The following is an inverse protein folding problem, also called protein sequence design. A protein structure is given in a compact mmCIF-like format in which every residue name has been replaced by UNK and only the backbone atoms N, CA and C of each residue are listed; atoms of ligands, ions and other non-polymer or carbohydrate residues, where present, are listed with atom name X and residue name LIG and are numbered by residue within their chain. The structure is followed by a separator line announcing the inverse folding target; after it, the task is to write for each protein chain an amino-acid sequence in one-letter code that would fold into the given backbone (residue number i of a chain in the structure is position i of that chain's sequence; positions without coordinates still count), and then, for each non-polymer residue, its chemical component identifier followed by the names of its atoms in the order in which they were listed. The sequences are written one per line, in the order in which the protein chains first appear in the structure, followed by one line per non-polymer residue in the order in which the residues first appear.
data_IF_424560183477
#
_entry.id   IF_424560183477
#
_cell.length_a   1.000
_cell.length_b   1.000
_cell.length_c   1.000
_cell.angle_alpha   90.00
_cell.angle_beta   90.00
_cell.angle_gamma   90.00
#
_symmetry.space_group_name_H-M   'P 1'
#
loop_
_entity.id
_entity.type
_entity.pdbx_description
1 polymer ?
#
# COMPACT_ATOMS: atom_id res chain seq x y z
N UNK A 1 -6.12 -16.10 4.73
CA UNK A 1 -5.17 -15.58 3.28
C UNK A 1 -3.87 -15.79 2.85
N UNK A 2 -3.66 -15.79 2.16
CA UNK A 2 -1.58 -16.14 2.34
C UNK A 2 -1.57 -15.08 1.07
N UNK A 3 -0.92 -14.08 1.57
CA UNK A 3 -0.26 -13.50 0.24
C UNK A 3 1.06 -13.37 -0.25
N UNK A 4 0.61 -13.69 -1.37
CA UNK A 4 2.50 -14.30 -2.41
C UNK A 4 2.30 -13.31 -3.46
N UNK A 5 1.49 -12.13 -3.83
CA UNK A 5 1.77 -11.32 -4.76
C UNK A 5 1.09 -9.85 -4.69
N UNK A 6 2.15 -8.90 -4.40
CA UNK A 6 1.66 -7.48 -4.10
C UNK A 6 1.40 -6.43 -5.46
N UNK A 7 0.67 -5.89 -5.61
CA UNK A 7 0.99 -4.26 -6.69
C UNK A 7 0.41 -3.32 -6.10
N UNK A 8 1.64 -2.51 -6.29
CA UNK A 8 1.29 -1.15 -5.95
C UNK A 8 1.41 -0.26 -7.20
N UNK A 9 0.36 1.31 -6.68
CA UNK A 9 -0.39 1.71 -7.60
C UNK A 9 0.27 3.30 -7.16
N UNK A 10 1.06 3.63 -8.23
CA UNK A 10 2.14 5.18 -7.68
C UNK A 10 3.26 4.41 -7.22
N UNK A 11 4.16 5.22 -7.69
CA UNK A 11 5.76 4.94 -7.75
C UNK A 11 6.22 6.02 -7.10
N UNK A 12 5.84 6.97 -6.09
CA UNK A 12 6.16 8.34 -5.41
C UNK A 12 7.38 7.30 -4.16
N UNK A 13 7.60 8.22 -3.54
CA UNK A 13 8.55 8.25 -2.02
C UNK A 13 7.38 7.24 -1.68
N UNK A 14 6.45 6.71 -1.54
CA UNK A 14 6.01 5.77 -0.24
C UNK A 14 5.92 5.00 -1.34
N UNK A 15 5.28 4.75 -2.41
CA UNK A 15 5.03 3.14 -3.24
C UNK A 15 6.66 2.95 -3.44
N UNK A 16 7.49 3.62 -4.15
CA UNK A 16 8.91 3.29 -3.74
C UNK A 16 9.30 2.54 -2.31
N UNK A 17 9.44 2.86 -1.69
CA UNK A 17 9.46 2.13 -0.46
C UNK A 17 8.60 0.96 0.27
N UNK A 18 7.30 0.82 -0.22
CA UNK A 18 6.76 -0.30 0.21
C UNK A 18 7.13 -1.12 -0.98
N UNK A 19 7.26 -0.85 -2.27
CA UNK A 19 7.70 -1.76 -3.52
C UNK A 19 9.42 -2.67 -2.46
N UNK A 20 10.47 -1.70 -2.56
CA UNK A 20 11.60 -2.12 -1.96
C UNK A 20 11.25 -3.19 -0.64
N UNK A 21 10.63 -2.80 0.08
CA UNK A 21 10.48 -3.62 1.78
C UNK A 21 9.70 -4.88 1.48
N UNK A 22 8.37 -4.91 0.33
CA UNK A 22 8.04 -6.21 -0.15
C UNK A 22 9.07 -7.12 -0.78
N UNK A 23 9.98 -6.71 -1.69
CA UNK A 23 11.25 -6.83 -2.35
C UNK A 23 11.94 -7.71 -1.34
N UNK A 24 12.46 -6.66 -0.29
CA UNK A 24 13.23 -7.66 0.69
C UNK A 24 12.81 -8.33 1.64
N UNK A 25 11.47 -8.80 1.56
CA UNK A 25 10.86 -9.80 2.59
C UNK A 25 10.59 -11.20 1.22
N UNK A 26 11.32 -10.69 -0.24
CA UNK A 26 11.37 -11.91 -1.42
C UNK A 26 9.81 -11.97 -1.76
N UNK A 27 8.80 -11.25 -1.46
CA UNK A 27 7.44 -10.76 -1.82
C UNK A 27 7.73 -10.30 -3.45
N UNK A 28 7.11 -10.85 -4.29
CA UNK A 28 6.58 -10.55 -6.07
C UNK A 28 5.69 -9.20 -5.76
N UNK A 29 6.55 -8.30 -6.30
CA UNK A 29 5.78 -7.15 -5.83
C UNK A 29 6.30 -6.09 -8.26
N UNK A 30 4.70 -5.79 -8.92
CA UNK A 30 4.71 -4.96 -9.33
C UNK A 30 4.16 -3.61 -8.92
N UNK A 31 5.19 -2.70 -9.25
CA UNK A 31 5.31 -0.65 -9.31
C UNK A 31 4.41 -0.77 -10.59
N UNK A 32 3.32 -0.18 -10.56
CA UNK A 32 2.47 0.71 -11.86
C UNK A 32 2.79 1.84 -11.37
N UNK A 33 2.74 3.16 -12.70
CA UNK A 33 2.31 4.33 -12.65
C UNK A 33 1.50 4.75 -13.73
N UNK A 34 1.71 6.11 -13.88
CA UNK A 34 1.24 6.92 -15.29
C UNK A 34 2.01 6.48 -16.07
N UNK A 35 3.07 6.40 -16.79
CA UNK A 35 3.91 5.42 -17.47
C UNK A 35 4.77 4.76 -16.93
N UNK A 36 5.27 3.28 -17.85
CA UNK A 36 6.41 2.52 -17.69
C UNK A 36 7.29 3.28 -17.70
N UNK A 37 7.99 4.55 -18.05
CA UNK A 37 9.38 5.33 -17.77
C UNK A 37 8.96 5.84 -16.23
N UNK A 38 8.17 6.05 -15.69
CA UNK A 38 7.77 6.73 -14.45
C UNK A 38 8.35 5.75 -13.47
N UNK A 39 8.20 4.52 -13.51
CA UNK A 39 8.30 3.64 -12.72
C UNK A 39 9.88 2.84 -12.78
N UNK A 40 9.81 2.33 -13.66
CA UNK A 40 11.25 2.20 -14.26
C UNK A 40 12.29 3.22 -13.58
N UNK A 41 11.88 4.92 -13.90
CA UNK A 41 12.60 5.71 -13.21
C UNK A 41 12.53 5.38 -11.44
N UNK A 42 11.68 4.95 -11.05
CA UNK A 42 11.33 4.86 -9.23
C UNK A 42 11.72 3.46 -8.89
N UNK A 43 12.39 2.40 -9.40
CA UNK A 43 12.93 1.14 -9.64
C UNK A 43 14.47 1.55 -9.63
N UNK A 44 15.01 2.26 -10.45
CA UNK A 44 16.32 2.92 -10.51
C UNK A 44 16.35 3.95 -9.05
N UNK A 45 16.00 4.18 -8.60
CA UNK A 45 15.65 5.52 -7.43
C UNK A 45 15.61 4.56 -6.20
N UNK A 46 14.92 3.34 -6.05
CA UNK A 46 15.18 2.52 -4.91
C UNK A 46 16.49 1.82 -4.85
N UNK A 47 17.37 1.26 -6.21
CA UNK A 47 18.38 0.89 -6.23
C UNK A 47 19.56 2.00 -5.60
N UNK A 48 19.49 3.30 -6.44
CA UNK A 48 20.21 4.13 -6.00
C UNK A 48 20.36 4.65 -4.62
N UNK A 49 19.01 4.83 -3.73
CA UNK A 49 18.63 4.88 -2.46
C UNK A 49 19.81 5.34 -1.97
N UNK A 50 20.14 6.48 -0.90
CA UNK A 50 20.66 6.52 0.58
C UNK A 50 20.14 7.61 1.50
N UNK A 51 19.37 6.53 2.78
CA UNK A 51 19.97 5.38 3.10
C UNK A 51 19.20 4.43 2.39
N UNK A 52 20.33 2.75 2.11
CA UNK A 52 19.76 1.92 1.09
C UNK A 52 18.35 1.43 1.17
N UNK A 53 17.04 1.19 0.49
CA UNK A 53 15.98 0.69 0.69
C UNK A 53 16.17 -0.80 0.31
N UNK A 54 17.00 -1.34 -0.17
CA UNK A 54 17.20 -2.77 -0.61
C UNK A 54 17.72 -2.92 0.59
N UNK A 55 18.07 -4.04 0.85
CA UNK A 55 19.14 -5.02 1.98
C UNK A 55 20.04 -5.59 0.69
N UNK A 56 19.29 -6.19 -0.10
CA UNK A 56 20.48 -6.56 -1.24
C UNK A 56 20.09 -6.31 -2.72
N UNK A 57 20.53 -5.38 -3.07
CA UNK A 57 20.78 -5.15 -4.54
C UNK A 57 20.68 -6.05 -5.73
N UNK A 58 21.13 -6.73 -5.85
CA UNK A 58 20.70 -7.91 -6.84
C UNK A 58 19.16 -8.28 -6.40
N UNK A 59 18.62 -8.12 -5.63
CA UNK A 59 17.03 -8.43 -5.69
C UNK A 59 16.29 -7.44 -6.54
N UNK A 60 16.55 -6.40 -7.55
CA UNK A 60 16.03 -5.47 -7.56
C UNK A 60 15.19 -5.46 -8.63
N UNK A 61 15.52 -6.41 -9.51
CA UNK A 61 14.77 -7.44 -11.04
C UNK A 61 13.71 -8.16 -10.32
N UNK A 62 13.24 -8.22 -8.96
CA UNK A 62 11.98 -8.65 -8.62
C UNK A 62 10.71 -7.89 -7.94
N UNK A 63 11.27 -6.29 -8.42
CA UNK A 63 10.50 -5.30 -8.31
C UNK A 63 9.86 -5.19 -10.07
N UNK A 64 9.26 -5.52 -10.97
CA UNK A 64 8.63 -5.60 -11.85
C UNK A 64 7.82 -4.25 -12.15
N UNK A 65 7.82 -3.51 -12.65
CA UNK A 65 7.30 -2.18 -13.51
C UNK A 65 6.25 -1.78 -14.69
N UNK A 66 5.65 -1.34 -14.43
CA UNK A 66 4.73 -1.02 -15.74
C UNK A 66 3.45 0.03 -15.55
N UNK A 67 2.93 0.20 -16.73
CA UNK A 67 2.02 1.21 -16.35
C UNK A 67 -0.09 1.03 -15.85
N UNK A 68 -0.58 2.11 -15.87
CA UNK A 68 -1.96 1.63 -15.28
C UNK A 68 -2.71 1.75 -16.34
N UNK A 69 -2.33 1.93 -17.46
CA UNK A 69 -3.04 1.88 -19.36
C UNK A 69 -3.46 0.43 -19.73
N UNK A 70 -1.48 -0.31 -20.23
CA UNK A 70 -1.59 -1.03 -20.36
C UNK A 70 -1.12 -2.81 -19.48
N UNK A 71 -0.50 -2.18 -18.78
CA UNK A 71 -0.36 -3.25 -17.80
C UNK A 71 -1.33 -3.93 -16.78
N UNK A 72 -2.25 -3.14 -16.39
CA UNK A 72 -3.24 -3.27 -15.12
C UNK A 72 -4.07 -4.30 -14.81
N UNK A 73 -3.76 -5.57 -16.35
CA UNK A 73 -4.05 -6.58 -15.76
C UNK A 73 -3.64 -7.41 -14.81
N UNK A 74 -2.55 -6.89 -14.10
CA UNK A 74 -1.62 -7.69 -12.67
C UNK A 74 -2.40 -7.53 -11.85
N UNK A 75 -3.34 -6.57 -11.77
CA UNK A 75 -4.05 -6.88 -10.69
C UNK A 75 -5.30 -7.88 -10.71
N UNK A 76 -5.45 -8.80 -11.56
CA UNK A 76 -5.85 -9.92 -11.60
C UNK A 76 -5.38 -11.21 -10.85
N UNK A 77 -4.03 -10.42 -10.97
CA UNK A 77 -3.75 -12.04 -10.14
C UNK A 77 -3.17 -11.35 -8.28
N UNK A 78 -3.55 -10.30 -8.14
CA UNK A 78 -2.29 -9.91 -6.55
C UNK A 78 -3.42 -10.17 -5.66
N UNK A 79 -2.76 -11.01 -4.61
CA UNK A 79 -3.85 -10.92 -3.29
C UNK A 79 -4.24 -9.68 -2.69
N UNK A 80 -3.19 -8.70 -3.30
CA UNK A 80 -3.00 -7.34 -2.20
C UNK A 80 -2.63 -6.13 -2.98
N UNK A 81 -3.34 -5.33 -3.12
CA UNK A 81 -3.42 -4.14 -4.13
C UNK A 81 -3.09 -2.67 -3.24
N UNK A 82 -1.94 -2.28 -3.28
CA UNK A 82 -1.74 -0.69 -2.54
C UNK A 82 -1.66 0.03 -3.40
N UNK A 83 -2.33 1.31 -3.04
CA UNK A 83 -2.52 2.69 -3.57
C UNK A 83 -1.86 3.57 -3.03
N UNK A 84 -0.74 4.30 -3.43
CA UNK A 84 -0.08 5.06 -3.10
C UNK A 84 0.41 6.33 -4.11
N UNK A 85 -1.07 6.56 -4.74
CA UNK A 85 -1.12 8.02 -5.60
C UNK A 85 -1.28 8.90 -4.84
N UNK A 86 -1.11 10.49 -5.76
CA UNK A 86 -1.15 11.77 -5.09
C UNK A 86 -2.80 12.02 -4.23
N UNK A 87 -2.40 12.75 -2.94
CA UNK A 87 -3.34 12.54 -2.11
C UNK A 87 -4.38 14.04 -2.70
N UNK A 88 -4.97 13.17 -3.84
CA UNK A 88 -6.45 13.72 -4.42
C UNK A 88 -7.56 12.75 -4.34
N UNK A 89 -8.51 13.15 -3.60
CA UNK A 89 -9.52 12.35 -3.64
C UNK A 89 -10.21 11.70 -5.28
N UNK A 90 -10.53 12.29 -5.61
CA UNK A 90 -10.76 12.43 -7.03
C UNK A 90 -10.38 11.39 -8.35
N UNK A 91 -8.72 11.53 -7.84
CA UNK A 91 -7.93 10.72 -8.31
C UNK A 91 -7.92 8.84 -7.75
N UNK A 92 -7.98 9.18 -6.83
CA UNK A 92 -8.40 8.13 -5.95
C UNK A 92 -9.20 7.04 -6.28
N UNK A 93 -10.16 7.69 -5.74
CA UNK A 93 -11.88 7.53 -6.23
C UNK A 93 -11.47 6.50 -7.84
N UNK A 94 -11.04 7.28 -8.62
CA UNK A 94 -10.86 6.92 -10.29
C UNK A 94 -10.21 5.66 -10.10
N UNK A 95 -8.95 5.58 -9.53
CA UNK A 95 -8.28 4.30 -9.06
C UNK A 95 -8.93 3.08 -8.77
N UNK A 96 -9.87 3.55 -7.41
CA UNK A 96 -10.53 2.47 -7.13
C UNK A 96 -11.89 1.51 -7.49
N UNK A 97 -11.86 2.86 -8.54
CA UNK A 97 -12.92 1.54 -9.53
C UNK A 97 -12.68 1.37 -10.58
N UNK A 98 -11.01 1.42 -10.97
CA UNK A 98 -10.53 0.94 -11.58
C UNK A 98 -9.66 -0.28 -11.83
N UNK A 99 -9.22 -0.93 -10.00
CA UNK A 99 -8.76 -1.85 -9.09
C UNK A 99 -10.17 -2.51 -9.16
N UNK A 100 -11.07 -2.53 -8.72
CA UNK A 100 -12.54 -3.00 -8.46
C UNK A 100 -13.28 -3.75 -8.92
N UNK A 101 -13.16 -3.21 -10.28
CA UNK A 101 -13.24 -3.88 -11.32
C UNK A 101 -13.02 -4.79 -12.40
N UNK A 102 -11.12 -4.62 -11.93
CA UNK A 102 -10.34 -5.50 -12.48
C UNK A 102 -9.88 -6.28 -11.50
N UNK A 103 -9.81 -6.59 -10.55
CA UNK A 103 -9.00 -7.48 -9.48
C UNK A 103 -9.67 -8.69 -9.22
N UNK A 104 -8.63 -9.03 -8.43
CA UNK A 104 -9.46 -11.31 -8.63
C UNK A 104 -10.28 -10.33 -7.34
N UNK A 105 -11.85 -11.70 -7.35
CA UNK A 105 -12.09 -11.87 -6.01
C UNK A 105 -11.76 -12.30 -4.49
N UNK A 106 -11.99 -11.66 -3.19
CA UNK A 106 -10.88 -11.39 -2.39
C UNK A 106 -9.86 -10.86 -2.21
N UNK A 107 -9.07 -10.19 -2.94
CA UNK A 107 -8.16 -9.60 -3.12
C UNK A 107 -7.89 -8.10 -2.18
N UNK A 108 -7.07 -8.27 -1.34
CA UNK A 108 -7.19 -6.59 -0.71
C UNK A 108 -7.30 -5.65 -0.99
N UNK A 109 -7.33 -4.89 -0.73
CA UNK A 109 -7.58 -3.13 -1.62
C UNK A 109 -7.02 -2.32 -0.28
N UNK A 110 -5.77 -1.82 -0.40
CA UNK A 110 -5.71 -0.63 0.43
C UNK A 110 -5.27 0.83 0.39
N UNK A 111 -5.14 1.97 0.57
CA UNK A 111 -4.42 3.25 0.49
C UNK A 111 -3.45 3.40 1.78
N UNK A 112 -2.41 4.02 1.13
CA UNK A 112 -1.57 4.50 2.30
C UNK A 112 -1.75 5.66 2.24
N UNK A 113 -3.05 6.39 1.95
CA UNK A 113 -2.58 8.06 2.89
C UNK A 113 -2.57 8.16 4.13
N UNK A 114 -2.29 9.52 4.76
CA UNK A 114 -1.58 9.85 5.79
C UNK A 114 -2.95 10.73 6.39
N UNK A 115 -3.89 11.14 5.95
CA UNK A 115 -5.03 12.49 6.18
C UNK A 115 -6.20 12.08 6.05
N UNK A 116 -6.32 11.21 4.52
CA UNK A 116 -8.01 11.64 4.13
C UNK A 116 -8.47 9.89 5.03
N UNK A 117 -9.84 10.16 5.99
CA UNK A 117 -10.31 9.28 6.15
C UNK A 117 -10.99 8.47 5.58
N UNK A 118 -10.99 6.68 5.56
CA UNK A 118 -10.89 5.68 5.64
C UNK A 118 -12.66 6.05 4.62
N UNK A 119 -13.78 6.35 5.55
CA UNK A 119 -15.25 6.63 5.62
C UNK A 119 -15.44 7.41 4.14
N UNK A 120 -14.40 8.45 3.63
CA UNK A 120 -14.35 9.41 2.50
C UNK A 120 -13.52 8.54 1.12
N UNK A 121 -13.09 7.63 1.44
CA UNK A 121 -12.12 6.93 0.49
C UNK A 121 -13.03 5.91 -0.28
N UNK A 122 -13.37 5.45 0.87
CA UNK A 122 -14.75 4.64 0.00
C UNK A 122 -16.19 4.55 0.26
N UNK A 123 -16.37 5.94 0.27
CA UNK A 123 -17.80 6.42 0.19
C UNK A 123 -18.63 5.83 -0.93
N UNK A 124 -17.99 5.88 -2.34
CA UNK A 124 -18.67 5.37 -3.36
C UNK A 124 -18.38 4.33 -3.77
N UNK A 125 -17.63 3.24 -3.13
CA UNK A 125 -17.82 1.99 -2.73
C UNK A 125 -18.65 1.19 -2.30
N UNK A 126 -19.50 0.02 -3.22
CA UNK A 126 -20.40 -0.65 -2.66
C UNK A 126 -19.93 -1.75 -1.53
N UNK A 127 -21.01 -1.87 -0.48
CA UNK A 127 -20.90 -2.92 0.99
C UNK A 127 -19.96 -4.34 0.63
N UNK A 128 -19.83 -4.43 -0.38
CA UNK A 128 -19.45 -6.01 -0.72
C UNK A 128 -17.47 -5.37 -0.90
N UNK A 129 -17.70 -4.41 -1.68
CA UNK A 129 -16.11 -3.86 -2.29
C UNK A 129 -15.25 -3.54 -0.56
N UNK A 130 -15.93 -2.51 -0.07
CA UNK A 130 -15.97 -2.35 1.41
C UNK A 130 -15.51 -3.34 2.60
N UNK A 131 -15.70 -4.59 2.09
CA UNK A 131 -15.04 -5.65 3.12
C UNK A 131 -13.40 -6.16 2.44
N UNK A 132 -13.32 -5.54 1.78
CA UNK A 132 -12.03 -5.94 1.18
C UNK A 132 -10.82 -4.75 0.99
N UNK A 133 -11.58 -3.70 1.63
CA UNK A 133 -10.63 -2.11 1.59
C UNK A 133 -10.66 -1.39 2.87
N UNK A 134 -9.52 -1.41 2.90
CA UNK A 134 -8.87 -0.89 4.35
C UNK A 134 -7.65 0.53 3.96
N UNK A 135 -7.40 0.88 5.22
CA UNK A 135 -5.77 1.91 5.06
C UNK A 135 -4.95 1.02 5.48
N UNK A 136 -3.14 1.20 4.87
CA UNK A 136 -1.90 0.64 5.43
C UNK A 136 -1.44 1.62 5.63
N UNK A 137 -1.52 2.46 6.38
CA UNK A 137 -0.41 3.47 6.03
C UNK A 137 1.24 3.53 7.33
N UNK A 138 1.94 2.90 5.93
CA UNK A 138 3.25 2.70 6.32
C UNK A 138 4.20 4.72 6.63
N UNK A 139 4.84 4.39 7.34
CA UNK A 139 5.86 5.59 7.70
C UNK A 139 7.21 5.83 6.57
N UNK A 140 7.53 6.87 6.69
CA UNK A 140 8.64 6.88 5.67
C UNK A 140 9.89 7.66 6.93
N UNK A 141 10.83 6.71 6.61
CA UNK A 141 11.32 5.78 5.47
C UNK A 141 11.01 4.39 5.76
N UNK A 142 10.02 3.58 4.66
CA UNK A 142 9.01 2.80 4.78
C UNK A 142 10.01 1.38 5.47
N UNK A 143 11.58 0.94 5.08
CA UNK A 143 12.07 0.01 5.45
C UNK A 143 12.63 0.21 6.78
N UNK A 144 12.99 1.49 7.65
CA UNK A 144 13.55 2.00 8.69
C UNK A 144 12.30 2.02 9.94
N UNK A 145 11.33 2.17 9.58
CA UNK A 145 9.97 2.27 10.42
C UNK A 145 9.50 1.67 10.76
N UNK A 146 9.19 1.08 12.09
CA UNK A 146 8.55 0.22 12.46
C UNK A 146 7.21 -0.51 12.51
N UNK A 147 6.46 0.74 12.40
CA UNK A 147 5.38 1.29 12.62
C UNK A 147 4.29 0.95 11.55
N UNK A 148 3.16 0.15 11.71
CA UNK A 148 2.33 0.13 10.27
C UNK A 148 1.20 0.40 10.98
N UNK A 149 0.17 1.56 10.57
CA UNK A 149 -1.34 1.46 11.11
C UNK A 149 -1.85 0.84 10.19
N UNK A 150 -3.17 -0.05 10.19
CA UNK A 150 -4.01 -0.77 9.61
C UNK A 150 -5.22 0.19 9.95
N UNK A 151 -6.06 1.06 8.71
CA UNK A 151 -7.53 1.29 9.61
C UNK A 151 -8.59 0.59 8.71
N UNK A 152 -9.28 0.48 9.61
CA UNK A 152 -10.21 -0.63 8.89
C UNK A 152 -11.36 0.41 9.09
N UNK A 153 -12.92 -0.10 7.93
CA UNK A 153 -14.14 1.00 8.07
C UNK A 153 -14.86 -0.71 8.82
N UNK A 154 -16.21 -0.50 9.02
CA UNK A 154 -17.35 -1.25 9.82
C UNK A 154 -17.50 -2.03 8.64
N UNK A 155 -17.45 -2.70 7.71
CA UNK A 155 -18.00 -3.57 6.70
C UNK A 155 -16.64 -4.42 6.30
N UNK A 156 -15.42 -4.19 6.75
CA UNK A 156 -14.31 -5.32 6.57
C UNK A 156 -15.07 -6.27 7.14
N UNK A 157 -14.15 -7.63 6.41
CA UNK A 157 -13.67 -8.58 6.59
C UNK A 157 -12.27 -8.89 7.73
N UNK A 158 -13.35 -8.96 8.68
CA UNK A 158 -12.04 -8.96 10.27
C UNK A 158 -10.84 -10.17 10.09
N UNK A 159 -11.21 -11.58 9.17
CA UNK A 159 -10.56 -12.64 8.84
C UNK A 159 -9.32 -12.03 8.03
N UNK A 160 -9.82 -10.94 7.26
CA UNK A 160 -8.76 -10.70 6.08
C UNK A 160 -7.67 -9.35 6.77
N UNK A 161 -8.03 -8.95 7.88
CA UNK A 161 -7.78 -7.69 8.23
C UNK A 161 -6.59 -8.47 9.29
N UNK A 162 -7.07 -9.74 9.67
CA UNK A 162 -6.21 -10.29 10.98
C UNK A 162 -5.19 -11.14 10.08
N UNK A 163 -5.41 -11.21 8.87
CA UNK A 163 -4.31 -11.86 7.62
C UNK A 163 -3.44 -10.83 7.41
N UNK A 164 -3.67 -9.56 6.93
CA UNK A 164 -3.04 -8.74 6.03
C UNK A 164 -1.87 -8.22 7.44
N UNK A 165 -2.82 -8.10 9.05
CA UNK A 165 -2.07 -7.91 10.17
C UNK A 165 -0.92 -8.82 10.53
N UNK A 166 -0.87 -10.03 10.17
CA UNK A 166 -0.13 -11.13 10.55
C UNK A 166 1.17 -11.01 9.40
N UNK A 167 0.67 -10.95 8.07
CA UNK A 167 1.45 -10.55 7.33
C UNK A 167 2.43 -9.81 6.91
N UNK A 168 1.94 -8.93 7.44
CA UNK A 168 2.71 -7.50 7.87
C UNK A 168 3.52 -7.53 9.24
N UNK A 169 3.35 -8.04 10.23
CA UNK A 169 3.73 -8.84 11.59
C UNK A 169 5.22 -9.47 11.26
N UNK A 170 4.44 -10.97 10.51
CA UNK A 170 5.75 -11.84 10.59
C UNK A 170 6.34 -11.80 8.78
N UNK A 171 6.03 -11.09 7.85
CA UNK A 171 6.94 -11.35 6.52
C UNK A 171 7.40 -9.98 6.61
N UNK A 172 6.74 -8.69 7.02
CA UNK A 172 7.63 -7.46 6.59
C UNK A 172 7.95 -7.26 7.71
N UNK A 173 7.97 -7.46 9.04
CA UNK A 173 8.91 -7.37 10.77
C UNK A 173 8.31 -5.80 10.82
N UNK A 174 7.01 -5.62 10.77
CA UNK A 174 6.16 -4.33 11.29
C UNK A 174 5.55 -4.58 12.16
N UNK A 175 5.28 -3.81 13.15
CA UNK A 175 4.48 -3.46 14.31
C UNK A 175 3.19 -3.50 13.96
N UNK A 176 2.45 -3.82 13.56
CA UNK A 176 0.96 -3.32 13.15
C UNK A 176 0.28 -3.49 13.83
N UNK A 177 -0.24 -2.13 14.05
CA UNK A 177 -1.50 -1.69 14.64
C UNK A 177 -2.90 -1.74 14.19
N UNK A 178 -4.06 -2.00 14.50
CA UNK A 178 -5.50 -1.53 13.93
C UNK A 178 -5.95 -0.53 14.46
N UNK A 179 -6.08 0.83 14.05
CA UNK A 179 -6.62 1.47 14.30
C UNK A 179 -8.10 2.23 13.80
N UNK A 180 -8.54 3.22 14.53
CA UNK A 180 -9.87 3.65 14.09
C UNK A 180 -9.36 5.10 12.98
N UNK A 181 -10.38 5.30 12.64
CA UNK A 181 -10.64 6.04 11.51
C UNK A 181 -10.90 7.66 12.59
N UNK A 182 -9.93 7.87 12.57
CA UNK A 182 -9.77 9.30 13.48
C UNK A 182 -8.57 10.10 12.73
N UNK A 183 -8.87 11.27 12.54
CA UNK A 183 -8.04 12.41 11.85
C UNK A 183 -6.67 12.26 12.78
N UNK A 184 -5.54 11.87 11.13
CA UNK A 184 -4.26 11.36 11.92
C UNK A 184 -4.04 10.14 12.30
N UNK A 185 -4.59 9.47 12.23
CA UNK A 185 -4.75 7.91 13.02
C UNK A 185 -3.83 7.80 14.70
N UNK A 186 -3.41 7.42 14.62
CA UNK A 186 -2.78 6.97 15.91
C UNK A 186 -1.41 7.76 16.21
N UNK A 187 -0.55 7.25 15.00
CA UNK A 187 0.89 8.09 14.73
C UNK A 187 1.29 9.19 14.70
N UNK A 188 0.53 9.73 13.96
CA UNK A 188 0.75 11.50 13.23
C UNK A 188 -0.20 11.94 15.11
N UNK A 189 -1.18 11.40 15.47
CA UNK A 189 -1.68 12.12 16.38
C UNK A 189 -0.92 12.42 17.82
N UNK A 190 -0.29 11.09 17.86
CA UNK A 190 0.74 11.39 19.04
C UNK A 190 1.87 11.96 18.65
N UNK A 191 2.53 12.12 17.43
CA UNK A 191 3.58 12.91 16.59
C UNK A 191 3.26 14.44 17.24
N UNK A 192 2.23 14.84 16.74
CA UNK A 192 1.78 16.14 16.51
C UNK A 192 1.72 16.68 18.09
N UNK A 193 0.97 15.76 19.34
CA UNK A 193 0.62 16.00 20.41
C UNK A 193 2.32 16.42 21.21
N UNK A 194 3.21 15.52 21.06
CA UNK A 194 4.26 15.90 21.27
C UNK A 194 5.38 16.95 20.88
N UNK A 195 4.90 17.82 19.60
CA UNK A 195 5.79 18.60 18.97
C UNK A 195 4.61 20.26 20.09
N UNK A 196 3.95 19.76 20.34
CA UNK A 196 2.67 21.11 21.31
C UNK A 196 3.20 21.35 22.56
N UNK A 197 3.98 19.90 23.15
CA UNK A 197 4.83 19.99 24.86
C UNK A 197 5.71 20.51 25.18
#
# INVERSE_FOLDING_TARGET
MQIKSVVIIGSGTMGSGIAAHLCNANVPVTLLDLSTDISTKARERIYKSRPPLLIDKNKIDNIKVGNINDDFDVVKEADWIVEAVVERIDIKHKIYDKIFKNRKSGAIVSSNTSSIPIKILSEHLTDDEKKDFCITHFFNPVRYMGLLEIVKNENNDLKKIDSLKKFCENELGKGAIVCNDTPGFLGNRIGVYAMQV
#
